data_IF_310447546075
#
_entry.id   IF_310447546075
#
_cell.length_a   1.000
_cell.length_b   1.000
_cell.length_c   1.000
_cell.angle_alpha   90.00
_cell.angle_beta   90.00
_cell.angle_gamma   90.00
#
_symmetry.space_group_name_H-M   'P 1'
#
loop_
_entity.id
_entity.type
_entity.pdbx_description
1 polymer ?
#
# COMPACT_ATOMS: atom_id res chain seq x y z
N UNK A 1 -8.10 23.72 22.54
CA UNK A 1 -8.72 23.20 21.10
C UNK A 1 -10.10 23.10 21.31
N UNK A 2 -10.89 23.68 20.11
CA UNK A 2 -12.80 23.93 20.00
C UNK A 2 -12.70 22.66 19.12
N UNK A 3 -14.22 22.31 19.59
CA UNK A 3 -14.45 20.98 18.46
C UNK A 3 -14.71 21.57 17.19
N UNK A 4 -14.79 22.71 17.12
CA UNK A 4 -14.34 23.59 15.37
C UNK A 4 -13.12 23.22 14.69
N UNK A 5 -12.43 23.49 15.41
CA UNK A 5 -10.30 23.32 15.35
C UNK A 5 -10.22 21.46 15.26
N UNK A 6 -11.12 21.05 16.16
CA UNK A 6 -11.04 19.40 16.07
C UNK A 6 -11.58 18.90 14.91
N UNK A 7 -12.47 19.54 14.42
CA UNK A 7 -12.97 19.05 13.26
C UNK A 7 -12.38 19.27 12.15
N UNK A 8 -11.89 20.05 11.73
CA UNK A 8 -10.90 20.62 10.98
C UNK A 8 -9.65 19.67 10.85
N UNK A 9 -8.70 19.53 12.01
CA UNK A 9 -7.70 18.90 12.38
C UNK A 9 -8.63 17.11 11.72
N UNK A 10 -9.44 16.73 11.97
CA UNK A 10 -9.69 15.15 11.58
C UNK A 10 -10.09 15.14 10.24
N UNK A 11 -10.56 16.22 9.42
CA UNK A 11 -10.68 16.27 8.18
C UNK A 11 -9.28 16.11 7.56
N UNK A 12 -8.51 16.78 7.93
CA UNK A 12 -7.39 16.71 7.22
C UNK A 12 -6.07 15.22 7.45
N UNK A 13 -6.64 14.62 8.35
CA UNK A 13 -6.36 13.63 9.08
C UNK A 13 -6.83 12.02 7.95
N UNK A 14 -7.93 12.36 7.92
CA UNK A 14 -8.91 11.44 7.24
C UNK A 14 -8.26 11.57 5.67
N UNK A 15 -8.35 12.76 5.26
CA UNK A 15 -7.70 13.02 3.73
C UNK A 15 -6.09 12.52 3.58
N UNK A 16 -5.40 12.58 4.33
CA UNK A 16 -4.03 12.20 4.69
C UNK A 16 -4.19 10.71 4.71
N UNK A 17 -4.96 10.22 5.62
CA UNK A 17 -5.30 8.67 5.65
C UNK A 17 -5.81 8.10 4.22
N UNK A 18 -6.66 8.78 3.36
CA UNK A 18 -7.16 8.00 2.12
C UNK A 18 -5.79 8.28 1.35
N UNK A 19 -5.12 9.13 1.06
CA UNK A 19 -4.12 9.45 0.50
C UNK A 19 -2.77 8.26 0.39
N UNK A 20 -2.61 7.86 2.03
CA UNK A 20 -1.41 7.18 2.46
C UNK A 20 -2.13 5.53 1.91
N UNK A 21 -3.30 5.17 1.73
CA UNK A 21 -3.84 3.79 2.03
C UNK A 21 -4.26 3.79 -0.01
N UNK A 22 -4.10 4.63 -0.48
CA UNK A 22 -3.70 4.66 -1.80
C UNK A 22 -2.62 4.42 -2.44
N UNK A 23 -1.63 5.10 -1.51
CA UNK A 23 -0.21 5.04 -1.84
C UNK A 23 0.57 3.20 -1.81
N UNK A 24 0.00 2.89 -0.61
CA UNK A 24 0.05 0.68 -0.13
C UNK A 24 -0.38 0.64 -0.63
N UNK A 25 -1.64 0.48 -1.84
CA UNK A 25 -2.57 -0.29 -2.47
C UNK A 25 -1.85 0.10 -4.07
N UNK A 26 -1.31 1.25 -4.62
CA UNK A 26 -0.39 1.16 -5.78
C UNK A 26 0.97 0.26 -5.30
N UNK A 27 1.31 0.39 -4.30
CA UNK A 27 2.64 -0.69 -3.74
C UNK A 27 2.35 -2.23 -3.91
N UNK A 28 0.96 -2.46 -3.44
CA UNK A 28 0.58 -3.49 -3.36
C UNK A 28 0.42 -3.91 -5.16
N UNK A 29 0.02 -3.56 -5.70
CA UNK A 29 -0.38 -3.66 -7.05
C UNK A 29 0.85 -3.98 -8.12
N UNK A 30 2.01 -3.08 -7.64
CA UNK A 30 3.43 -3.06 -8.47
C UNK A 30 3.97 -4.49 -7.86
N UNK A 31 4.05 -5.30 -6.67
CA UNK A 31 4.72 -5.83 -6.08
C UNK A 31 3.84 -7.61 -6.86
N UNK A 32 1.84 -7.53 -7.13
CA UNK A 32 1.66 -8.77 -8.12
C UNK A 32 1.61 -8.34 -9.11
N UNK A 33 2.17 -7.29 -9.59
CA UNK A 33 2.83 -7.20 -11.22
C UNK A 33 3.92 -8.05 -11.59
N UNK A 34 5.18 -7.96 -10.68
CA UNK A 34 6.36 -8.29 -10.76
C UNK A 34 6.22 -9.77 -9.93
N UNK A 35 5.17 -10.43 -9.67
CA UNK A 35 5.33 -11.83 -9.53
C UNK A 35 4.40 -12.02 -10.65
N UNK A 36 3.74 -11.67 -10.98
CA UNK A 36 2.74 -11.70 -12.51
C UNK A 36 3.62 -12.17 -13.28
N UNK A 37 5.24 -11.06 -13.51
CA UNK A 37 6.27 -10.92 -14.66
C UNK A 37 6.97 -12.28 -14.44
N UNK A 38 7.28 -12.47 -13.38
CA UNK A 38 7.95 -13.48 -12.98
C UNK A 38 7.69 -14.97 -13.26
N UNK A 39 6.27 -14.90 -12.68
CA UNK A 39 5.82 -16.22 -13.61
C UNK A 39 5.24 -16.14 -15.01
N UNK A 40 5.11 -15.79 -15.42
CA UNK A 40 5.21 -15.47 -17.41
C UNK A 40 6.37 -15.91 -17.85
N UNK A 41 7.46 -15.58 -17.11
CA UNK A 41 8.50 -15.55 -17.67
C UNK A 41 8.87 -16.95 -17.37
N UNK A 42 8.89 -17.63 -16.30
CA UNK A 42 8.99 -19.06 -16.24
C UNK A 42 8.58 -19.92 -17.25
N UNK A 43 6.87 -19.52 -17.05
CA UNK A 43 6.21 -20.23 -17.81
C UNK A 43 6.64 -20.13 -19.64
N UNK A 44 6.95 -19.18 -19.68
CA UNK A 44 7.86 -18.69 -21.43
C UNK A 44 8.91 -19.90 -21.85
N UNK A 45 9.82 -19.89 -20.30
CA UNK A 45 10.79 -20.58 -20.39
C UNK A 45 10.84 -21.77 -20.11
N UNK A 46 9.24 -22.68 -19.73
CA UNK A 46 9.01 -23.85 -19.74
C UNK A 46 8.31 -24.36 -21.28
N UNK A 47 8.04 -23.35 -21.83
CA UNK A 47 6.98 -24.05 -23.09
C UNK A 47 7.98 -23.96 -23.91
N UNK A 48 9.24 -22.95 -24.33
CA UNK A 48 10.31 -23.51 -25.25
C UNK A 48 11.37 -24.57 -24.91
N UNK A 49 11.35 -24.47 -23.66
CA UNK A 49 12.39 -26.26 -23.47
C UNK A 49 11.53 -27.16 -23.85
N UNK A 50 10.15 -27.37 -24.33
CA UNK A 50 8.98 -28.14 -24.40
C UNK A 50 9.12 -28.05 -25.65
N UNK A 51 8.99 -27.11 -26.28
CA UNK A 51 9.45 -26.88 -27.91
C UNK A 51 10.77 -27.67 -28.73
N UNK A 52 11.80 -27.80 -28.01
CA UNK A 52 12.69 -27.98 -28.48
C UNK A 52 12.88 -29.44 -28.63
N UNK A 53 13.16 -29.50 -30.20
CA UNK A 53 13.79 -30.32 -31.05
C UNK A 53 15.13 -31.01 -31.04
N UNK A 54 14.87 -32.33 -30.94
CA UNK A 54 16.65 -33.15 -31.24
C UNK A 54 16.92 -33.12 -32.15
N UNK A 55 18.44 -31.80 -32.50
CA UNK A 55 19.21 -32.48 -33.77
C UNK A 55 19.29 -30.69 -34.40
N UNK A 56 17.82 -29.80 -33.94
CA UNK A 56 18.15 -28.83 -34.56
C UNK A 56 19.15 -27.44 -33.78
N UNK A 57 19.78 -27.68 -33.85
CA UNK A 57 21.13 -26.73 -33.13
C UNK A 57 20.88 -25.31 -33.57
N UNK A 58 19.71 -24.40 -34.55
CA UNK A 58 19.35 -23.39 -34.44
C UNK A 58 19.22 -22.85 -33.69
N UNK A 59 17.86 -23.77 -33.06
CA UNK A 59 16.81 -24.13 -32.00
C UNK A 59 17.77 -23.91 -30.64
N UNK A 60 18.85 -24.90 -30.79
CA UNK A 60 19.08 -24.98 -29.12
C UNK A 60 20.25 -23.79 -29.26
N UNK A 61 20.66 -22.91 -30.21
CA UNK A 61 21.56 -21.42 -29.61
C UNK A 61 20.31 -20.72 -29.76
N UNK A 62 19.30 -20.45 -30.59
CA UNK A 62 18.10 -19.39 -29.49
C UNK A 62 18.00 -19.52 -28.41
N UNK A 63 17.61 -21.03 -27.60
CA UNK A 63 17.36 -21.62 -26.48
C UNK A 63 17.86 -20.96 -25.56
N UNK A 64 18.97 -21.00 -25.88
CA UNK A 64 20.53 -21.03 -25.18
C UNK A 64 20.43 -19.27 -24.71
N UNK A 65 20.43 -18.33 -25.18
CA UNK A 65 20.15 -16.96 -26.20
C UNK A 65 18.93 -16.57 -24.88
N UNK A 66 18.03 -17.05 -24.60
CA UNK A 66 16.34 -16.87 -24.74
C UNK A 66 16.48 -17.11 -23.12
N UNK A 67 17.54 -18.43 -22.52
CA UNK A 67 17.42 -18.95 -21.02
C UNK A 67 18.69 -17.94 -20.60
N UNK A 68 19.76 -17.40 -21.35
CA UNK A 68 20.72 -16.49 -20.47
C UNK A 68 20.09 -14.62 -20.36
N UNK A 69 18.95 -14.27 -21.20
CA UNK A 69 18.55 -13.13 -21.53
C UNK A 69 17.38 -13.93 -19.83
N UNK A 70 16.45 -14.74 -19.65
CA UNK A 70 15.70 -14.92 -18.64
C UNK A 70 16.06 -15.39 -17.54
N UNK A 71 17.40 -15.52 -17.24
CA UNK A 71 18.32 -15.50 -15.74
C UNK A 71 18.51 -14.24 -15.49
N UNK A 72 18.61 -12.85 -16.57
CA UNK A 72 18.91 -11.52 -16.30
C UNK A 72 18.36 -10.83 -15.78
N UNK A 73 16.51 -11.03 -16.74
CA UNK A 73 15.40 -10.92 -16.35
C UNK A 73 14.68 -11.09 -15.06
N UNK A 74 15.02 -12.52 -14.66
CA UNK A 74 14.34 -13.00 -13.29
C UNK A 74 15.46 -12.29 -11.97
N UNK A 75 16.76 -11.61 -11.90
CA UNK A 75 17.42 -11.38 -11.36
C UNK A 75 16.84 -9.27 -11.08
N UNK A 76 17.00 -8.99 -12.40
CA UNK A 76 15.82 -7.71 -12.75
C UNK A 76 14.84 -7.77 -11.41
N UNK A 77 14.09 -8.53 -12.18
CA UNK A 77 12.24 -8.69 -11.32
C UNK A 77 13.22 -8.76 -9.92
N UNK A 78 13.13 -9.49 -9.37
CA UNK A 78 13.98 -9.74 -7.91
C UNK A 78 14.23 -8.77 -7.27
N UNK A 79 15.60 -8.18 -7.90
CA UNK A 79 15.64 -6.96 -7.32
C UNK A 79 14.35 -5.76 -7.31
N UNK A 80 14.11 -5.76 -8.37
CA UNK A 80 12.77 -4.87 -8.28
C UNK A 80 11.75 -5.19 -7.05
N UNK A 81 11.37 -6.05 -6.76
CA UNK A 81 10.28 -6.91 -5.75
C UNK A 81 11.05 -6.49 -4.77
N UNK A 82 12.00 -6.75 -4.55
CA UNK A 82 13.19 -5.90 -2.87
C UNK A 82 12.52 -5.09 -2.51
N UNK A 83 12.91 -4.20 -3.76
CA UNK A 83 12.92 -2.88 -3.58
C UNK A 83 11.28 -2.14 -2.93
N UNK A 84 10.75 -3.12 -4.02
CA UNK A 84 8.90 -2.69 -3.93
C UNK A 84 8.37 -3.25 -2.54
N UNK A 85 8.76 -4.34 -2.06
CA UNK A 85 8.40 -5.13 -0.93
C UNK A 85 8.68 -3.91 0.15
N UNK A 86 10.48 -3.54 0.47
CA UNK A 86 10.96 -2.49 0.93
C UNK A 86 10.04 -1.21 1.18
N UNK A 87 9.68 -0.49 -0.05
CA UNK A 87 8.64 0.29 -0.27
C UNK A 87 6.89 0.36 0.39
N UNK A 88 7.56 -0.59 -0.26
CA UNK A 88 5.27 -1.06 1.07
C UNK A 88 5.69 -1.31 2.15
N UNK A 89 6.30 -1.80 3.12
CA UNK A 89 6.46 -2.07 4.39
C UNK A 89 6.49 -0.54 5.18
N UNK A 90 7.32 0.53 4.44
CA UNK A 90 7.36 1.63 4.29
C UNK A 90 5.80 2.91 4.58
N UNK A 91 5.60 2.60 3.25
CA UNK A 91 3.97 2.76 3.02
C UNK A 91 2.66 2.56 4.48
N UNK A 92 2.85 0.84 4.21
CA UNK A 92 2.35 0.25 5.01
C UNK A 92 2.49 1.31 6.35
N UNK A 93 3.77 1.44 6.98
CA UNK A 93 3.47 1.48 8.68
C UNK A 93 3.47 3.38 8.62
N UNK A 94 3.37 4.36 7.57
CA UNK A 94 2.74 5.48 7.29
C UNK A 94 1.35 5.30 6.79
N UNK A 95 0.27 4.47 6.67
CA UNK A 95 -1.00 4.28 6.69
C UNK A 95 -1.93 3.95 8.02
N UNK A 96 -0.59 3.26 8.73
CA UNK A 96 -0.82 2.84 10.54
C UNK A 96 -0.83 4.21 11.11
N UNK A 97 0.00 4.38 10.70
CA UNK A 97 0.31 6.19 11.43
C UNK A 97 -1.01 7.18 11.27
N UNK A 98 -1.14 6.84 10.12
CA UNK A 98 -2.91 7.77 9.60
C UNK A 98 -3.83 7.45 9.90
N UNK A 99 -3.49 6.05 10.08
CA UNK A 99 -5.65 5.81 10.52
C UNK A 99 -5.56 5.85 12.25
N UNK A 100 -4.06 5.69 12.88
CA UNK A 100 -4.27 6.10 14.64
C UNK A 100 -4.58 7.72 14.25
N UNK A 101 -3.84 8.49 13.82
CA UNK A 101 -4.36 10.05 13.68
C UNK A 101 -5.72 10.42 14.08
N UNK A 102 -6.28 9.46 12.74
CA UNK A 102 -7.64 10.29 12.25
C UNK A 102 -8.47 9.45 14.01
N UNK A 103 -8.15 8.67 14.10
CA UNK A 103 -9.20 7.58 15.55
C UNK A 103 -8.54 8.24 16.39
N UNK A 104 -7.54 9.11 16.87
CA UNK A 104 -7.24 9.69 17.92
C UNK A 104 -8.28 11.03 17.74
N UNK A 105 -8.23 11.73 16.62
CA UNK A 105 -8.67 12.76 16.56
C UNK A 105 -10.01 12.81 16.36
N UNK A 106 -10.92 12.04 15.98
CA UNK A 106 -12.51 11.64 15.80
C UNK A 106 -12.47 11.29 17.90
N UNK A 107 -12.11 10.44 18.82
CA UNK A 107 -12.04 10.66 20.15
C UNK A 107 -12.29 11.63 21.12
N UNK A 108 -10.78 12.82 20.35
CA UNK A 108 -11.11 13.96 21.49
C UNK A 108 -11.82 14.99 20.78
N UNK A 109 -12.50 14.88 19.06
CA UNK A 109 -13.80 15.69 18.86
C UNK A 109 -15.25 14.99 19.83
N UNK A 110 -14.88 14.40 20.19
CA UNK A 110 -16.50 13.19 21.13
C UNK A 110 -16.47 14.06 22.28
N UNK A 111 -15.06 13.80 22.90
CA UNK A 111 -14.60 14.07 23.99
C UNK A 111 -15.21 15.95 24.24
N UNK A 112 -14.46 16.53 23.41
CA UNK A 112 -14.95 17.86 23.57
C UNK A 112 -16.09 18.59 23.33
N UNK A 113 -17.36 17.72 21.94
CA UNK A 113 -18.43 18.06 22.10
C UNK A 113 -18.90 17.69 23.65
N UNK A 114 -19.01 16.59 24.04
CA UNK A 114 -19.56 16.04 25.54
C UNK A 114 -18.93 16.91 27.07
N UNK A 115 -18.21 17.69 26.77
CA UNK A 115 -17.40 18.22 27.58
C UNK A 115 -18.38 19.38 27.59
N UNK A 116 -18.74 20.39 26.03
CA UNK A 116 -19.44 21.68 25.81
C UNK A 116 -20.69 21.36 26.57
N UNK A 117 -21.55 20.09 25.86
CA UNK A 117 -22.63 19.86 26.18
C UNK A 117 -23.17 20.22 27.40
N UNK A 118 -22.46 19.57 28.40
CA UNK A 118 -22.36 19.34 30.23
C UNK A 118 -22.33 20.58 30.60
N UNK A 119 -21.21 21.62 30.19
CA UNK A 119 -20.88 22.83 30.64
C UNK A 119 -22.21 23.78 30.34
N UNK A 120 -23.06 23.31 29.32
CA UNK A 120 -24.16 24.02 28.81
C UNK A 120 -25.41 24.02 29.91
N UNK A 121 -25.76 22.35 30.05
CA UNK A 121 -26.34 21.76 31.05
C UNK A 121 -26.67 22.35 31.88
N UNK A 122 -25.35 22.82 32.97
CA UNK A 122 -24.88 23.34 34.05
C UNK A 122 -25.17 24.38 34.32
N UNK A 123 -25.00 25.51 33.04
CA UNK A 123 -25.46 26.61 33.13
C UNK A 123 -26.82 27.44 33.02
N UNK A 124 -27.55 25.76 32.43
CA UNK A 124 -29.16 26.19 32.51
C UNK A 124 -29.66 25.91 33.47
N UNK A 125 -29.07 24.75 34.26
CA UNK A 125 -30.08 24.50 35.85
C UNK A 125 -29.41 25.43 36.79
N UNK A 126 -28.47 26.37 36.71
CA UNK A 126 -27.84 27.39 37.61
C UNK A 126 -28.50 28.74 37.01
N UNK A 127 -29.10 28.85 36.08
CA UNK A 127 -30.26 29.97 35.94
C UNK A 127 -31.41 29.79 36.25
N UNK A 128 -32.36 28.30 36.42
CA UNK A 128 -33.39 28.07 36.59
C UNK A 128 -33.80 27.80 37.83
N UNK A 129 -32.88 27.68 38.54
CA UNK A 129 -32.77 27.80 40.19
C UNK A 129 -32.82 29.11 41.04
#
# INVERSE_FOLDING_TARGET
MTPRELDRLRRLAEMKKDVELAALAQSSRRLAGLDAQARRLENDLRQARAEAVEGDMAFARRLAAFESWSDRSRAEIEQERERALALKESLRAQAVRALGRADVLAKMKKAAEARVARERAARQNERSA
#
